data_IF_281041691471
#
_entry.id   IF_281041691471
#
_cell.length_a   1.000
_cell.length_b   1.000
_cell.length_c   1.000
_cell.angle_alpha   90.00
_cell.angle_beta   90.00
_cell.angle_gamma   90.00
#
_symmetry.space_group_name_H-M   'P 1'
#
loop_
_entity.id
_entity.type
_entity.pdbx_description
1 polymer ?
2 water ?
#
# COMPACT_ATOMS: atom_id res chain seq x y z
N UNK A 7 -15.79 -12.78 -11.52
CA UNK A 7 -15.15 -11.51 -11.95
C UNK A 7 -15.18 -10.52 -10.78
N UNK A 8 -16.36 -10.37 -10.14
CA UNK A 8 -16.60 -9.31 -9.17
C UNK A 8 -15.70 -9.52 -7.94
N UNK A 9 -15.29 -10.77 -7.70
CA UNK A 9 -14.37 -11.09 -6.62
C UNK A 9 -12.99 -10.49 -6.91
N UNK A 10 -12.52 -10.69 -8.16
CA UNK A 10 -11.21 -10.25 -8.57
C UNK A 10 -11.13 -8.72 -8.48
N UNK A 11 -12.14 -8.02 -9.02
CA UNK A 11 -12.11 -6.56 -9.10
C UNK A 11 -12.13 -5.96 -7.70
N UNK A 12 -12.77 -6.68 -6.76
CA UNK A 12 -12.85 -6.27 -5.38
C UNK A 12 -11.46 -6.31 -4.74
N UNK A 13 -10.68 -7.34 -5.09
CA UNK A 13 -9.34 -7.51 -4.54
C UNK A 13 -8.41 -6.44 -5.13
N UNK A 14 -8.73 -6.01 -6.34
CA UNK A 14 -7.93 -5.02 -7.03
C UNK A 14 -8.16 -3.64 -6.39
N UNK A 15 -9.42 -3.32 -6.14
CA UNK A 15 -9.75 -2.01 -5.58
C UNK A 15 -9.27 -1.95 -4.13
N UNK A 16 -9.38 -3.06 -3.40
CA UNK A 16 -9.15 -3.05 -1.96
C UNK A 16 -7.65 -3.10 -1.66
N UNK A 17 -6.81 -3.36 -2.67
CA UNK A 17 -5.38 -3.46 -2.45
C UNK A 17 -4.67 -2.25 -3.06
N UNK A 18 -5.42 -1.20 -3.39
CA UNK A 18 -4.84 0.08 -3.80
C UNK A 18 -4.50 0.94 -2.58
N UNK A 19 -3.34 1.59 -2.61
CA UNK A 19 -2.96 2.49 -1.53
C UNK A 19 -3.70 3.81 -1.70
N UNK A 20 -4.22 4.04 -2.90
CA UNK A 20 -4.95 5.27 -3.18
C UNK A 20 -6.43 5.07 -2.83
N UNK A 21 -7.09 6.19 -2.52
CA UNK A 21 -8.50 6.18 -2.17
C UNK A 21 -9.32 5.91 -3.43
N UNK A 22 -10.13 4.85 -3.39
CA UNK A 22 -11.08 4.56 -4.44
C UNK A 22 -12.48 4.51 -3.85
N UNK A 23 -13.38 5.33 -4.40
CA UNK A 23 -14.71 5.47 -3.86
C UNK A 23 -15.74 5.61 -4.99
N UNK A 24 -16.95 5.13 -4.71
CA UNK A 24 -18.11 5.39 -5.53
C UNK A 24 -19.11 6.20 -4.70
N UNK A 25 -19.51 7.36 -5.24
CA UNK A 25 -20.50 8.21 -4.61
C UNK A 25 -21.71 8.31 -5.53
N UNK A 26 -22.86 8.71 -4.96
CA UNK A 26 -23.99 9.15 -5.75
C UNK A 26 -23.77 10.61 -6.13
N UNK A 27 -24.60 11.10 -7.06
CA UNK A 27 -24.45 12.45 -7.59
C UNK A 27 -24.67 13.48 -6.48
N UNK A 28 -25.43 13.10 -5.44
CA UNK A 28 -25.78 14.01 -4.36
C UNK A 28 -24.72 13.95 -3.26
N UNK A 29 -23.78 13.00 -3.37
CA UNK A 29 -22.62 12.98 -2.50
C UNK A 29 -22.59 11.74 -1.61
N UNK A 30 -23.69 10.98 -1.58
CA UNK A 30 -23.80 9.84 -0.68
C UNK A 30 -22.77 8.78 -1.06
N UNK A 31 -21.99 8.36 -0.06
CA UNK A 31 -20.93 7.40 -0.25
C UNK A 31 -21.53 5.99 -0.29
N UNK A 32 -21.23 5.24 -1.37
CA UNK A 32 -21.72 3.88 -1.53
C UNK A 32 -20.60 2.87 -1.27
N UNK A 33 -19.36 3.23 -1.64
CA UNK A 33 -18.25 2.31 -1.53
C UNK A 33 -16.97 3.09 -1.19
N UNK A 34 -16.13 2.48 -0.37
CA UNK A 34 -14.81 2.98 -0.07
C UNK A 34 -13.89 1.77 0.10
N UNK A 35 -12.61 1.95 -0.22
CA UNK A 35 -11.63 0.90 -0.08
C UNK A 35 -10.88 1.11 1.24
N UNK A 36 -10.10 0.11 1.72
CA UNK A 36 -9.45 0.19 3.04
C UNK A 36 -8.49 1.37 3.19
N UNK A 37 -8.12 1.99 2.05
CA UNK A 37 -7.20 3.11 2.04
C UNK A 37 -7.78 4.28 2.85
N UNK A 38 -9.11 4.40 2.87
CA UNK A 38 -9.77 5.47 3.61
C UNK A 38 -9.49 5.31 5.11
N UNK A 39 -9.59 4.07 5.60
CA UNK A 39 -9.34 3.76 7.00
C UNK A 39 -7.88 4.05 7.34
N UNK A 40 -6.98 3.79 6.38
CA UNK A 40 -5.54 3.93 6.61
C UNK A 40 -5.16 5.41 6.64
N UNK A 41 -5.76 6.21 5.75
CA UNK A 41 -5.33 7.59 5.56
C UNK A 41 -6.17 8.56 6.41
N UNK A 42 -7.46 8.25 6.66
CA UNK A 42 -8.35 9.16 7.37
C UNK A 42 -8.67 8.63 8.78
N UNK A 43 -8.47 7.33 9.00
CA UNK A 43 -8.64 6.77 10.35
C UNK A 43 -10.08 6.28 10.60
N UNK A 44 -11.03 6.72 9.77
CA UNK A 44 -12.42 6.32 9.90
C UNK A 44 -12.61 4.90 9.35
N UNK A 45 -13.47 4.12 10.02
CA UNK A 45 -13.88 2.82 9.53
C UNK A 45 -14.86 2.99 8.37
N UNK A 46 -14.94 1.95 7.53
CA UNK A 46 -15.80 1.94 6.36
C UNK A 46 -17.24 2.23 6.78
N UNK A 47 -17.71 1.51 7.80
CA UNK A 47 -19.12 1.54 8.19
C UNK A 47 -19.53 2.94 8.63
N UNK A 48 -18.55 3.76 9.04
CA UNK A 48 -18.81 5.12 9.53
C UNK A 48 -18.97 6.10 8.36
N UNK A 49 -18.59 5.68 7.15
CA UNK A 49 -18.58 6.57 5.99
C UNK A 49 -19.69 6.17 4.99
N UNK A 50 -19.96 4.87 4.89
CA UNK A 50 -20.90 4.35 3.90
C UNK A 50 -22.30 4.85 4.24
N UNK A 51 -23.05 5.22 3.20
CA UNK A 51 -24.47 5.53 3.34
C UNK A 51 -24.69 7.00 3.68
N UNK A 52 -23.60 7.74 3.94
CA UNK A 52 -23.73 9.13 4.32
C UNK A 52 -22.88 10.02 3.41
N UNK A 53 -23.28 11.27 3.39
CA UNK A 53 -22.58 12.35 2.73
C UNK A 53 -21.32 12.69 3.53
N UNK A 54 -20.13 12.86 2.89
CA UNK A 54 -18.90 13.11 3.64
C UNK A 54 -18.53 14.58 3.83
N UNK A 55 -19.43 15.50 3.44
CA UNK A 55 -19.10 16.92 3.40
C UNK A 55 -18.97 17.47 4.82
N UNK A 56 -19.32 16.67 5.81
CA UNK A 56 -19.20 17.09 7.20
C UNK A 56 -17.76 16.92 7.70
N UNK A 57 -16.95 16.10 7.01
CA UNK A 57 -15.54 15.97 7.34
C UNK A 57 -14.74 17.00 6.54
N UNK A 58 -15.43 17.73 5.67
CA UNK A 58 -14.83 18.70 4.79
C UNK A 58 -14.53 19.98 5.57
N UNK A 59 -13.31 20.50 5.41
CA UNK A 59 -12.91 21.73 6.07
C UNK A 59 -13.80 22.88 5.58
N UNK A 60 -14.30 23.74 6.52
CA UNK A 60 -15.23 24.82 6.16
C UNK A 60 -14.75 25.72 5.03
N UNK A 61 -13.43 25.97 4.98
CA UNK A 61 -12.86 26.86 3.99
C UNK A 61 -12.90 26.22 2.60
N UNK A 62 -13.06 24.88 2.55
CA UNK A 62 -12.97 24.14 1.30
C UNK A 62 -14.36 23.78 0.80
N UNK A 63 -15.39 24.15 1.56
CA UNK A 63 -16.76 23.76 1.24
C UNK A 63 -17.18 24.37 -0.11
N UNK A 64 -16.98 25.68 -0.26
CA UNK A 64 -17.48 26.41 -1.41
C UNK A 64 -16.87 25.84 -2.69
N UNK A 65 -15.55 25.60 -2.67
CA UNK A 65 -14.82 25.15 -3.84
C UNK A 65 -15.23 23.70 -4.18
N UNK A 66 -15.42 22.88 -3.15
CA UNK A 66 -15.75 21.47 -3.34
C UNK A 66 -17.15 21.34 -3.94
N UNK A 67 -18.10 22.19 -3.51
CA UNK A 67 -19.47 22.11 -3.98
C UNK A 67 -19.55 22.54 -5.44
N UNK A 68 -18.66 23.49 -5.84
CA UNK A 68 -18.60 23.94 -7.22
C UNK A 68 -18.14 22.79 -8.12
N UNK A 69 -17.22 21.96 -7.61
CA UNK A 69 -16.74 20.81 -8.34
C UNK A 69 -17.85 19.76 -8.45
N UNK A 70 -18.68 19.66 -7.41
CA UNK A 70 -19.76 18.67 -7.40
C UNK A 70 -20.86 19.08 -8.39
N UNK A 71 -21.03 20.40 -8.58
CA UNK A 71 -21.94 20.90 -9.60
C UNK A 71 -21.46 20.50 -10.99
N UNK A 72 -20.14 20.60 -11.21
CA UNK A 72 -19.55 20.24 -12.49
C UNK A 72 -19.78 18.76 -12.77
N UNK A 73 -19.63 17.94 -11.73
CA UNK A 73 -19.83 16.51 -11.85
C UNK A 73 -21.28 16.22 -12.22
N UNK A 74 -22.21 17.01 -11.65
CA UNK A 74 -23.64 16.84 -11.88
C UNK A 74 -24.02 17.33 -13.28
N UNK A 75 -23.15 18.15 -13.89
CA UNK A 75 -23.32 18.60 -15.26
C UNK A 75 -22.62 17.65 -16.22
N UNK A 76 -21.95 16.63 -15.67
CA UNK A 76 -21.35 15.57 -16.46
C UNK A 76 -19.90 15.87 -16.84
N UNK A 77 -19.26 16.78 -16.10
CA UNK A 77 -17.88 17.14 -16.35
C UNK A 77 -16.98 16.40 -15.37
N UNK A 78 -15.83 15.88 -15.84
CA UNK A 78 -14.86 15.26 -14.95
C UNK A 78 -14.07 16.32 -14.18
N UNK A 79 -13.47 15.88 -13.08
CA UNK A 79 -12.68 16.73 -12.20
C UNK A 79 -11.32 16.08 -12.02
N UNK A 80 -10.25 16.87 -12.22
CA UNK A 80 -8.89 16.35 -12.19
C UNK A 80 -8.09 17.07 -11.11
N UNK A 81 -7.48 16.29 -10.22
CA UNK A 81 -6.49 16.78 -9.27
C UNK A 81 -7.03 17.99 -8.52
N UNK A 82 -8.26 17.87 -7.98
CA UNK A 82 -8.82 18.89 -7.11
C UNK A 82 -8.40 18.62 -5.66
N UNK A 83 -7.94 19.67 -4.97
CA UNK A 83 -7.36 19.53 -3.65
C UNK A 83 -8.31 20.13 -2.61
N UNK A 84 -8.58 19.37 -1.54
CA UNK A 84 -9.28 19.88 -0.38
C UNK A 84 -8.83 19.10 0.86
N UNK A 85 -9.33 19.54 2.02
CA UNK A 85 -8.93 18.96 3.29
C UNK A 85 -10.09 18.20 3.91
N UNK A 86 -9.79 17.01 4.44
CA UNK A 86 -10.76 16.20 5.15
C UNK A 86 -10.27 15.95 6.57
N UNK A 87 -11.24 15.98 7.52
CA UNK A 87 -10.93 15.76 8.93
C UNK A 87 -10.64 14.27 9.16
N UNK A 88 -9.56 13.99 9.89
CA UNK A 88 -9.20 12.63 10.23
C UNK A 88 -9.63 12.29 11.67
N UNK A 89 -9.57 11.02 12.02
CA UNK A 89 -10.09 10.51 13.28
C UNK A 89 -9.28 11.04 14.48
N UNK A 90 -8.08 11.56 14.21
CA UNK A 90 -7.22 12.09 15.28
C UNK A 90 -7.48 13.58 15.45
N UNK A 91 -8.40 14.13 14.66
CA UNK A 91 -8.89 15.49 14.84
C UNK A 91 -8.12 16.52 14.02
N UNK A 92 -7.37 16.05 13.02
CA UNK A 92 -6.57 16.93 12.17
C UNK A 92 -7.07 16.87 10.73
N UNK A 93 -6.81 17.95 9.99
CA UNK A 93 -7.19 18.05 8.58
C UNK A 93 -6.00 17.66 7.71
N UNK A 94 -6.25 16.73 6.77
CA UNK A 94 -5.24 16.27 5.83
C UNK A 94 -5.67 16.64 4.41
N UNK A 95 -4.69 16.97 3.56
CA UNK A 95 -4.94 17.36 2.18
C UNK A 95 -5.05 16.12 1.30
N UNK A 96 -5.99 16.17 0.34
CA UNK A 96 -6.14 15.10 -0.65
C UNK A 96 -6.32 15.72 -2.03
N UNK A 97 -5.85 15.00 -3.04
CA UNK A 97 -6.05 15.34 -4.44
C UNK A 97 -7.03 14.35 -5.06
N UNK A 98 -8.15 14.86 -5.58
CA UNK A 98 -9.25 14.03 -6.05
C UNK A 98 -9.35 14.10 -7.56
N UNK A 99 -9.62 12.96 -8.17
CA UNK A 99 -10.01 12.90 -9.56
C UNK A 99 -11.30 12.10 -9.66
N UNK A 100 -12.31 12.69 -10.29
CA UNK A 100 -13.67 12.18 -10.24
C UNK A 100 -14.25 12.16 -11.64
N UNK A 101 -14.89 11.04 -11.97
CA UNK A 101 -15.53 10.85 -13.27
C UNK A 101 -17.02 10.56 -13.07
N UNK A 102 -17.93 11.39 -13.62
CA UNK A 102 -19.37 11.20 -13.44
C UNK A 102 -19.98 10.19 -14.43
N UNK A 103 -21.02 9.49 -13.95
CA UNK A 103 -21.82 8.61 -14.79
C UNK A 103 -23.29 8.96 -14.58
N UNK A 104 -23.80 9.87 -15.43
CA UNK A 104 -25.10 10.49 -15.22
C UNK A 104 -26.22 9.46 -15.35
N UNK A 105 -26.04 8.47 -16.24
CA UNK A 105 -27.05 7.47 -16.48
C UNK A 105 -27.22 6.59 -15.24
N UNK A 106 -26.09 6.24 -14.61
CA UNK A 106 -26.09 5.37 -13.44
C UNK A 106 -26.36 6.19 -12.18
N UNK A 107 -26.11 7.50 -12.24
CA UNK A 107 -26.28 8.37 -11.10
C UNK A 107 -25.12 8.26 -10.09
N UNK A 108 -23.91 7.95 -10.60
CA UNK A 108 -22.75 7.66 -9.75
C UNK A 108 -21.59 8.59 -10.12
N UNK A 109 -20.63 8.68 -9.20
CA UNK A 109 -19.36 9.35 -9.45
C UNK A 109 -18.24 8.40 -9.02
N UNK A 110 -17.24 8.22 -9.90
CA UNK A 110 -16.11 7.34 -9.64
C UNK A 110 -14.91 8.17 -9.21
N UNK A 111 -14.44 7.93 -7.99
CA UNK A 111 -13.51 8.83 -7.32
C UNK A 111 -12.18 8.11 -7.13
N UNK A 112 -11.09 8.82 -7.48
CA UNK A 112 -9.75 8.41 -7.11
C UNK A 112 -9.10 9.54 -6.32
N UNK A 113 -8.43 9.17 -5.22
CA UNK A 113 -7.86 10.14 -4.31
C UNK A 113 -6.43 9.77 -3.92
N UNK A 114 -5.60 10.80 -3.78
CA UNK A 114 -4.23 10.66 -3.33
C UNK A 114 -3.99 11.65 -2.20
N UNK A 115 -3.34 11.21 -1.12
CA UNK A 115 -2.88 12.11 -0.06
C UNK A 115 -1.69 12.92 -0.59
N UNK A 116 -1.59 14.19 -0.14
CA UNK A 116 -0.48 15.06 -0.54
C UNK A 116 0.05 15.81 0.69
N UNK B 10 -1.46 -17.78 28.88
CA UNK B 10 -1.16 -18.86 27.89
C UNK B 10 -0.44 -18.25 26.69
N UNK B 11 -0.91 -17.07 26.22
CA UNK B 11 -0.37 -16.44 25.03
C UNK B 11 1.09 -16.03 25.25
N UNK B 12 1.43 -15.73 26.50
CA UNK B 12 2.78 -15.36 26.88
C UNK B 12 3.71 -16.56 26.74
N UNK B 13 3.18 -17.74 27.11
CA UNK B 13 3.96 -18.97 27.05
C UNK B 13 4.14 -19.39 25.58
N UNK B 14 3.18 -18.99 24.74
CA UNK B 14 3.23 -19.30 23.32
C UNK B 14 4.31 -18.44 22.66
N UNK B 15 4.31 -17.15 22.98
CA UNK B 15 5.28 -16.21 22.42
C UNK B 15 6.70 -16.60 22.87
N UNK B 16 6.84 -16.98 24.14
CA UNK B 16 8.16 -17.12 24.74
C UNK B 16 8.79 -18.47 24.37
N UNK B 17 7.98 -19.38 23.81
CA UNK B 17 8.47 -20.72 23.45
C UNK B 17 8.55 -20.85 21.93
N UNK B 18 8.55 -19.72 21.22
CA UNK B 18 8.72 -19.71 19.78
C UNK B 18 10.21 -19.66 19.42
N UNK B 19 10.59 -20.40 18.36
CA UNK B 19 11.94 -20.32 17.81
C UNK B 19 12.17 -18.94 17.19
N UNK B 20 11.08 -18.37 16.68
CA UNK B 20 11.15 -17.17 15.88
C UNK B 20 11.16 -15.96 16.79
N UNK B 21 11.78 -14.89 16.30
CA UNK B 21 11.85 -13.63 17.01
C UNK B 21 10.47 -12.97 16.99
N UNK B 22 9.92 -12.70 18.18
CA UNK B 22 8.67 -12.00 18.33
C UNK B 22 8.89 -10.77 19.20
N UNK B 23 8.52 -9.61 18.66
CA UNK B 23 8.82 -8.36 19.33
C UNK B 23 7.68 -7.37 19.13
N UNK B 24 7.51 -6.49 20.12
CA UNK B 24 6.66 -5.32 20.00
C UNK B 24 7.55 -4.07 20.11
N UNK B 25 7.45 -3.20 19.10
CA UNK B 25 8.17 -1.94 19.06
C UNK B 25 7.16 -0.80 19.07
N UNK B 26 7.61 0.40 19.42
CA UNK B 26 6.86 1.62 19.15
C UNK B 26 7.15 2.06 17.72
N UNK B 27 6.36 3.02 17.22
CA UNK B 27 6.47 3.46 15.84
C UNK B 27 7.84 4.11 15.60
N UNK B 28 8.44 4.64 16.68
CA UNK B 28 9.71 5.36 16.59
C UNK B 28 10.88 4.39 16.69
N UNK B 29 10.59 3.12 17.01
CA UNK B 29 11.58 2.06 16.92
C UNK B 29 11.91 1.45 18.29
N UNK B 30 11.43 2.10 19.36
CA UNK B 30 11.79 1.70 20.71
C UNK B 30 11.19 0.32 21.00
N UNK B 31 12.05 -0.60 21.45
CA UNK B 31 11.67 -1.96 21.74
C UNK B 31 10.98 -2.02 23.11
N UNK B 32 9.77 -2.60 23.15
CA UNK B 32 8.99 -2.71 24.37
C UNK B 32 9.02 -4.16 24.89
N UNK B 33 9.05 -5.12 23.95
CA UNK B 33 9.00 -6.53 24.32
C UNK B 33 9.83 -7.34 23.33
N UNK B 34 10.49 -8.37 23.86
CA UNK B 34 11.21 -9.34 23.04
C UNK B 34 11.08 -10.69 23.72
N UNK B 35 11.10 -11.75 22.92
CA UNK B 35 10.97 -13.11 23.44
C UNK B 35 12.37 -13.70 23.56
N UNK B 36 12.54 -14.84 24.30
CA UNK B 36 13.87 -15.40 24.55
C UNK B 36 14.66 -15.75 23.29
N UNK B 37 13.96 -15.80 22.15
CA UNK B 37 14.58 -16.16 20.88
C UNK B 37 15.65 -15.13 20.52
N UNK B 38 15.47 -13.88 20.94
CA UNK B 38 16.44 -12.83 20.66
C UNK B 38 17.78 -13.15 21.32
N UNK B 39 17.72 -13.61 22.59
CA UNK B 39 18.92 -13.98 23.33
C UNK B 39 19.62 -15.16 22.64
N UNK B 40 18.82 -16.08 22.10
CA UNK B 40 19.33 -17.30 21.52
C UNK B 40 19.99 -17.01 20.17
N UNK B 41 19.36 -16.14 19.36
CA UNK B 41 19.79 -15.91 17.98
C UNK B 41 20.84 -14.81 17.93
N UNK B 42 20.51 -13.69 18.57
CA UNK B 42 21.47 -12.67 18.92
C UNK B 42 21.79 -12.86 20.39
N UNK B 43 23.06 -12.72 20.78
CA UNK B 43 23.48 -13.15 22.11
C UNK B 43 23.06 -12.16 23.22
N UNK B 44 22.23 -11.16 22.86
CA UNK B 44 21.89 -10.08 23.76
C UNK B 44 20.80 -10.53 24.73
N UNK B 45 20.92 -10.10 25.99
CA UNK B 45 19.90 -10.32 27.00
C UNK B 45 18.72 -9.37 26.75
N UNK B 46 17.55 -9.75 27.27
CA UNK B 46 16.33 -8.98 27.14
C UNK B 46 16.57 -7.55 27.66
N UNK B 47 17.14 -7.45 28.86
CA UNK B 47 17.25 -6.17 29.56
C UNK B 47 18.13 -5.20 28.76
N UNK B 48 19.00 -5.75 27.89
CA UNK B 48 19.92 -4.96 27.11
C UNK B 48 19.24 -4.38 25.86
N UNK B 49 18.02 -4.87 25.54
CA UNK B 49 17.35 -4.49 24.30
C UNK B 49 16.10 -3.65 24.59
N UNK B 50 15.44 -3.94 25.71
CA UNK B 50 14.20 -3.29 26.06
C UNK B 50 14.46 -1.81 26.32
N UNK B 51 13.57 -0.95 25.82
CA UNK B 51 13.63 0.47 26.09
C UNK B 51 14.57 1.20 25.13
N UNK B 52 15.20 0.45 24.22
CA UNK B 52 16.17 1.00 23.30
C UNK B 52 15.73 0.79 21.86
N UNK B 53 16.12 1.75 21.03
CA UNK B 53 16.07 1.62 19.58
C UNK B 53 17.14 0.63 19.12
N UNK B 54 16.83 -0.37 18.25
CA UNK B 54 17.81 -1.39 17.88
C UNK B 54 18.62 -1.09 16.61
N UNK B 55 18.46 0.11 16.06
CA UNK B 55 19.06 0.44 14.78
C UNK B 55 20.58 0.56 14.90
N UNK B 56 21.08 0.55 16.14
CA UNK B 56 22.52 0.64 16.37
C UNK B 56 23.18 -0.72 16.16
N UNK B 57 22.40 -1.81 16.21
CA UNK B 57 22.92 -3.14 15.93
C UNK B 57 22.79 -3.44 14.43
N UNK B 58 22.17 -2.50 13.71
CA UNK B 58 21.91 -2.65 12.28
C UNK B 58 23.19 -2.38 11.49
N UNK B 59 23.49 -3.26 10.52
CA UNK B 59 24.64 -3.11 9.67
C UNK B 59 24.52 -1.81 8.86
N UNK B 60 25.61 -1.01 8.78
CA UNK B 60 25.57 0.28 8.08
C UNK B 60 25.00 0.23 6.67
N UNK B 61 25.28 -0.85 5.94
CA UNK B 61 24.86 -1.00 4.55
C UNK B 61 23.35 -1.24 4.49
N UNK B 62 22.75 -1.66 5.61
CA UNK B 62 21.35 -2.06 5.63
C UNK B 62 20.49 -0.96 6.24
N UNK B 63 21.14 0.13 6.68
CA UNK B 63 20.45 1.22 7.38
C UNK B 63 19.41 1.86 6.46
N UNK B 64 19.82 2.25 5.26
CA UNK B 64 18.98 3.04 4.38
C UNK B 64 17.71 2.25 4.03
N UNK B 65 17.88 0.95 3.73
CA UNK B 65 16.77 0.11 3.32
C UNK B 65 15.82 -0.15 4.49
N UNK B 66 16.39 -0.33 5.68
CA UNK B 66 15.60 -0.65 6.86
C UNK B 66 14.76 0.55 7.27
N UNK B 67 15.32 1.76 7.13
CA UNK B 67 14.61 2.98 7.53
C UNK B 67 13.46 3.25 6.57
N UNK B 68 13.63 2.87 5.29
CA UNK B 68 12.58 3.02 4.29
C UNK B 68 11.39 2.13 4.65
N UNK B 69 11.69 0.93 5.18
CA UNK B 69 10.66 0.01 5.60
C UNK B 69 9.94 0.56 6.84
N UNK B 70 10.67 1.25 7.71
CA UNK B 70 10.10 1.80 8.92
C UNK B 70 9.18 2.98 8.60
N UNK B 71 9.50 3.73 7.53
CA UNK B 71 8.64 4.78 7.03
C UNK B 71 7.32 4.18 6.57
N UNK B 72 7.39 3.05 5.86
CA UNK B 72 6.20 2.39 5.34
C UNK B 72 5.32 1.96 6.51
N UNK B 73 5.94 1.44 7.57
CA UNK B 73 5.22 1.00 8.75
C UNK B 73 4.50 2.20 9.39
N UNK B 74 5.16 3.36 9.37
CA UNK B 74 4.64 4.57 9.98
C UNK B 74 3.52 5.16 9.11
N UNK B 75 3.47 4.74 7.84
CA UNK B 75 2.39 5.13 6.94
C UNK B 75 1.27 4.08 6.96
N UNK B 76 1.46 3.04 7.80
CA UNK B 76 0.42 2.06 8.07
C UNK B 76 0.49 0.85 7.12
N UNK B 77 1.64 0.66 6.47
CA UNK B 77 1.81 -0.42 5.52
C UNK B 77 2.57 -1.56 6.17
N UNK B 78 2.14 -2.83 5.97
CA UNK B 78 2.88 -3.97 6.51
C UNK B 78 4.11 -4.27 5.67
N UNK B 79 5.04 -5.01 6.27
CA UNK B 79 6.32 -5.34 5.65
C UNK B 79 6.49 -6.86 5.77
N UNK B 80 6.79 -7.51 4.64
CA UNK B 80 6.89 -8.97 4.61
C UNK B 80 8.28 -9.39 4.17
N UNK B 81 8.90 -10.28 4.97
CA UNK B 81 10.14 -10.96 4.60
C UNK B 81 11.18 -9.96 4.11
N UNK B 82 11.41 -8.92 4.89
CA UNK B 82 12.49 -7.97 4.64
C UNK B 82 13.76 -8.48 5.31
N UNK B 83 14.87 -8.46 4.57
CA UNK B 83 16.12 -9.05 5.00
C UNK B 83 17.12 -7.96 5.34
N UNK B 84 17.75 -8.07 6.52
CA UNK B 84 18.86 -7.21 6.89
C UNK B 84 19.77 -7.96 7.88
N UNK B 85 20.89 -7.32 8.26
CA UNK B 85 21.87 -7.92 9.15
C UNK B 85 21.87 -7.17 10.47
N UNK B 86 21.92 -7.94 11.58
CA UNK B 86 22.02 -7.38 12.91
C UNK B 86 23.28 -7.90 13.61
N UNK B 87 23.94 -7.03 14.37
CA UNK B 87 25.15 -7.37 15.09
C UNK B 87 24.80 -8.26 16.29
N UNK B 88 25.56 -9.35 16.46
CA UNK B 88 25.38 -10.25 17.58
C UNK B 88 26.45 -10.00 18.63
N UNK B 89 26.26 -10.60 19.82
CA UNK B 89 27.08 -10.31 20.99
C UNK B 89 28.53 -10.79 20.78
N UNK B 90 28.73 -11.68 19.79
CA UNK B 90 30.05 -12.23 19.53
C UNK B 90 30.78 -11.36 18.49
N UNK B 91 30.11 -10.30 18.03
CA UNK B 91 30.75 -9.29 17.20
C UNK B 91 30.58 -9.56 15.70
N UNK B 92 29.64 -10.45 15.36
CA UNK B 92 29.39 -10.80 13.96
C UNK B 92 27.98 -10.37 13.55
N UNK B 93 27.81 -10.15 12.24
CA UNK B 93 26.53 -9.78 11.67
C UNK B 93 25.83 -11.04 11.15
N UNK B 94 24.56 -11.23 11.58
CA UNK B 94 23.75 -12.35 11.16
C UNK B 94 22.55 -11.84 10.37
N UNK B 95 22.13 -12.62 9.35
CA UNK B 95 21.03 -12.25 8.47
C UNK B 95 19.71 -12.65 9.11
N UNK B 96 18.69 -11.78 8.99
CA UNK B 96 17.35 -12.07 9.48
C UNK B 96 16.32 -11.63 8.45
N UNK B 97 15.18 -12.33 8.46
CA UNK B 97 14.04 -12.00 7.62
C UNK B 97 12.90 -11.55 8.53
N UNK B 98 12.43 -10.30 8.32
CA UNK B 98 11.50 -9.66 9.23
C UNK B 98 10.15 -9.47 8.57
N UNK B 99 9.09 -9.67 9.35
CA UNK B 99 7.75 -9.34 8.95
C UNK B 99 7.14 -8.46 10.05
N UNK B 100 6.65 -7.28 9.67
CA UNK B 100 6.18 -6.31 10.63
C UNK B 100 4.78 -5.82 10.25
N UNK B 101 3.92 -5.68 11.26
CA UNK B 101 2.55 -5.22 11.07
C UNK B 101 2.32 -4.00 11.96
N UNK B 102 1.95 -2.84 11.38
CA UNK B 102 1.75 -1.63 12.18
C UNK B 102 0.35 -1.51 12.77
N UNK B 103 0.28 -0.89 13.96
CA UNK B 103 -0.98 -0.57 14.60
C UNK B 103 -0.96 0.90 14.99
N UNK B 104 -1.44 1.75 14.08
CA UNK B 104 -1.25 3.20 14.17
C UNK B 104 -2.02 3.74 15.38
N UNK B 105 -3.18 3.15 15.67
CA UNK B 105 -4.02 3.61 16.77
C UNK B 105 -3.33 3.36 18.11
N UNK B 106 -2.67 2.20 18.23
CA UNK B 106 -1.99 1.82 19.46
C UNK B 106 -0.58 2.42 19.49
N UNK B 107 -0.05 2.77 18.32
CA UNK B 107 1.29 3.31 18.21
C UNK B 107 2.37 2.22 18.33
N UNK B 108 2.04 0.99 17.88
CA UNK B 108 2.91 -0.17 18.04
C UNK B 108 3.21 -0.79 16.68
N UNK B 109 4.28 -1.61 16.64
CA UNK B 109 4.58 -2.46 15.50
C UNK B 109 4.81 -3.87 16.01
N UNK B 110 4.14 -4.84 15.36
CA UNK B 110 4.28 -6.25 15.72
C UNK B 110 5.26 -6.91 14.77
N UNK B 111 6.37 -7.41 15.33
CA UNK B 111 7.52 -7.83 14.56
C UNK B 111 7.70 -9.33 14.70
N UNK B 112 7.90 -10.01 13.57
CA UNK B 112 8.23 -11.42 13.54
C UNK B 112 9.50 -11.60 12.70
N UNK B 113 10.40 -12.45 13.19
CA UNK B 113 11.72 -12.57 12.58
C UNK B 113 12.18 -14.01 12.51
N UNK B 114 12.92 -14.32 11.45
CA UNK B 114 13.49 -15.64 11.23
C UNK B 114 14.95 -15.48 10.79
N UNK B 115 15.85 -16.29 11.36
CA UNK B 115 17.24 -16.32 10.96
C UNK B 115 17.35 -17.00 9.59
N UNK B 116 18.22 -16.47 8.72
CA UNK B 116 18.43 -17.04 7.40
C UNK B 116 19.94 -17.04 7.09
N UNK C 9 -19.97 -4.08 -14.84
CA UNK C 9 -20.51 -3.91 -13.45
C UNK C 9 -20.04 -2.56 -12.91
N UNK C 10 -20.52 -2.20 -11.71
CA UNK C 10 -20.17 -0.92 -11.08
C UNK C 10 -18.67 -0.90 -10.76
N UNK C 11 -18.15 -2.00 -10.19
CA UNK C 11 -16.75 -2.07 -9.79
C UNK C 11 -15.84 -1.98 -11.02
N UNK C 12 -16.34 -2.48 -12.15
CA UNK C 12 -15.61 -2.45 -13.42
C UNK C 12 -15.48 -1.00 -13.90
N UNK C 13 -16.54 -0.22 -13.69
CA UNK C 13 -16.55 1.18 -14.10
C UNK C 13 -15.63 1.99 -13.18
N UNK C 14 -15.46 1.52 -11.94
CA UNK C 14 -14.57 2.16 -10.99
C UNK C 14 -13.11 1.90 -11.41
N UNK C 15 -12.82 0.65 -11.75
CA UNK C 15 -11.49 0.25 -12.15
C UNK C 15 -11.09 0.99 -13.45
N UNK C 16 -12.02 1.08 -14.39
CA UNK C 16 -11.68 1.54 -15.73
C UNK C 16 -11.67 3.08 -15.78
N UNK C 17 -12.18 3.74 -14.75
CA UNK C 17 -12.19 5.21 -14.71
C UNK C 17 -11.19 5.73 -13.66
N UNK C 18 -10.34 4.83 -13.15
CA UNK C 18 -9.43 5.17 -12.07
C UNK C 18 -8.13 5.73 -12.63
N UNK C 19 -7.57 6.71 -11.90
CA UNK C 19 -6.29 7.31 -12.22
C UNK C 19 -5.16 6.31 -11.96
N UNK C 20 -5.44 5.31 -11.11
CA UNK C 20 -4.42 4.35 -10.73
C UNK C 20 -4.34 3.24 -11.77
N UNK C 21 -3.14 2.67 -11.91
CA UNK C 21 -2.93 1.47 -12.69
C UNK C 21 -3.49 0.29 -11.93
N UNK C 22 -4.42 -0.45 -12.57
CA UNK C 22 -4.99 -1.65 -11.98
C UNK C 22 -4.86 -2.79 -12.97
N UNK C 23 -4.21 -3.88 -12.53
CA UNK C 23 -3.86 -4.97 -13.42
C UNK C 23 -4.00 -6.30 -12.70
N UNK C 24 -4.29 -7.34 -13.48
CA UNK C 24 -4.24 -8.71 -13.04
C UNK C 24 -3.16 -9.43 -13.85
N UNK C 25 -2.21 -10.06 -13.15
CA UNK C 25 -1.16 -10.86 -13.76
C UNK C 25 -1.29 -12.30 -13.29
N UNK C 26 -0.65 -13.23 -14.02
CA UNK C 26 -0.41 -14.57 -13.51
C UNK C 26 0.84 -14.55 -12.64
N UNK C 27 1.08 -15.66 -11.92
CA UNK C 27 2.18 -15.75 -10.97
C UNK C 27 3.52 -15.64 -11.71
N UNK C 28 3.53 -16.03 -12.99
CA UNK C 28 4.76 -16.05 -13.77
C UNK C 28 5.00 -14.68 -14.43
N UNK C 29 4.01 -13.78 -14.31
CA UNK C 29 4.19 -12.39 -14.70
C UNK C 29 3.32 -11.99 -15.89
N UNK C 30 2.69 -12.97 -16.53
CA UNK C 30 1.94 -12.72 -17.75
C UNK C 30 0.72 -11.85 -17.42
N UNK C 31 0.59 -10.74 -18.14
CA UNK C 31 -0.48 -9.77 -17.95
C UNK C 31 -1.79 -10.32 -18.57
N UNK C 32 -2.86 -10.35 -17.77
CA UNK C 32 -4.16 -10.83 -18.22
C UNK C 32 -5.13 -9.67 -18.44
N UNK C 33 -5.02 -8.63 -17.61
CA UNK C 33 -5.95 -7.52 -17.66
C UNK C 33 -5.23 -6.24 -17.27
N UNK C 34 -5.67 -5.13 -17.86
CA UNK C 34 -5.08 -3.83 -17.67
C UNK C 34 -6.20 -2.79 -17.86
N UNK C 35 -6.19 -1.73 -17.04
CA UNK C 35 -7.21 -0.69 -17.15
C UNK C 35 -6.66 0.43 -18.03
N UNK C 36 -7.51 1.36 -18.51
CA UNK C 36 -7.06 2.37 -19.47
C UNK C 36 -5.95 3.28 -18.96
N UNK C 37 -5.72 3.27 -17.64
CA UNK C 37 -4.69 4.09 -17.02
C UNK C 37 -3.30 3.72 -17.54
N UNK C 38 -3.12 2.45 -17.93
CA UNK C 38 -1.83 2.01 -18.47
C UNK C 38 -1.54 2.75 -19.77
N UNK C 39 -2.56 2.88 -20.62
CA UNK C 39 -2.41 3.58 -21.89
C UNK C 39 -2.10 5.05 -21.65
N UNK C 40 -2.71 5.61 -20.60
CA UNK C 40 -2.61 7.03 -20.30
C UNK C 40 -1.22 7.35 -19.74
N UNK C 41 -0.68 6.46 -18.89
CA UNK C 41 0.53 6.76 -18.15
C UNK C 41 1.76 6.20 -18.88
N UNK C 42 1.62 5.05 -19.56
CA UNK C 42 2.76 4.39 -20.18
C UNK C 42 2.72 4.49 -21.71
N UNK C 43 1.56 4.82 -22.27
CA UNK C 43 1.46 5.07 -23.70
C UNK C 43 1.15 3.80 -24.49
N UNK C 44 1.32 2.63 -23.87
CA UNK C 44 1.07 1.36 -24.52
C UNK C 44 -0.43 1.08 -24.56
N UNK C 45 -0.92 0.55 -25.70
CA UNK C 45 -2.30 0.09 -25.82
C UNK C 45 -2.45 -1.24 -25.07
N UNK C 46 -3.69 -1.53 -24.67
CA UNK C 46 -4.02 -2.73 -23.94
C UNK C 46 -3.53 -3.96 -24.71
N UNK C 47 -3.85 -4.01 -26.01
CA UNK C 47 -3.62 -5.19 -26.82
C UNK C 47 -2.14 -5.55 -26.84
N UNK C 48 -1.25 -4.56 -26.66
CA UNK C 48 0.18 -4.83 -26.81
C UNK C 48 0.80 -5.16 -25.45
N UNK C 49 -0.02 -5.21 -24.38
CA UNK C 49 0.46 -5.60 -23.06
C UNK C 49 -0.11 -6.96 -22.67
N UNK C 50 -1.36 -7.23 -23.08
CA UNK C 50 -2.07 -8.43 -22.66
C UNK C 50 -1.37 -9.66 -23.23
N UNK C 51 -1.24 -10.71 -22.40
CA UNK C 51 -0.70 -11.98 -22.83
C UNK C 51 0.82 -12.02 -22.73
N UNK C 52 1.42 -10.89 -22.38
CA UNK C 52 2.87 -10.76 -22.37
C UNK C 52 3.36 -10.43 -20.96
N UNK C 53 4.57 -10.90 -20.69
CA UNK C 53 5.32 -10.55 -19.51
C UNK C 53 5.84 -9.11 -19.66
N UNK C 54 5.70 -8.22 -18.65
CA UNK C 54 6.12 -6.83 -18.79
C UNK C 54 7.54 -6.52 -18.32
N UNK C 55 8.32 -7.54 -17.96
CA UNK C 55 9.65 -7.34 -17.39
C UNK C 55 10.62 -6.80 -18.45
N UNK C 56 10.17 -6.83 -19.71
CA UNK C 56 10.91 -6.31 -20.85
C UNK C 56 11.02 -4.79 -20.74
N UNK C 57 9.94 -4.16 -20.23
CA UNK C 57 9.85 -2.72 -20.13
C UNK C 57 10.51 -2.24 -18.82
N UNK C 58 10.96 -3.19 -18.02
CA UNK C 58 11.57 -2.92 -16.73
C UNK C 58 13.02 -2.44 -16.90
N UNK C 59 13.37 -1.34 -16.24
CA UNK C 59 14.71 -0.79 -16.31
C UNK C 59 15.72 -1.80 -15.77
N UNK C 60 16.86 -2.00 -16.49
CA UNK C 60 17.86 -3.00 -16.09
C UNK C 60 18.33 -2.93 -14.64
N UNK C 61 18.43 -1.71 -14.11
CA UNK C 61 18.91 -1.50 -12.75
C UNK C 61 17.85 -1.94 -11.74
N UNK C 62 16.60 -2.08 -12.19
CA UNK C 62 15.49 -2.36 -11.30
C UNK C 62 15.10 -3.84 -11.40
N UNK C 63 15.78 -4.59 -12.27
CA UNK C 63 15.42 -5.97 -12.55
C UNK C 63 15.59 -6.83 -11.29
N UNK C 64 16.75 -6.73 -10.65
CA UNK C 64 17.11 -7.61 -9.55
C UNK C 64 16.10 -7.42 -8.41
N UNK C 65 15.78 -6.17 -8.09
CA UNK C 65 14.91 -5.85 -6.97
C UNK C 65 13.47 -6.28 -7.28
N UNK C 66 13.04 -6.10 -8.54
CA UNK C 66 11.67 -6.41 -8.93
C UNK C 66 11.45 -7.93 -8.92
N UNK C 67 12.48 -8.70 -9.30
CA UNK C 67 12.35 -10.16 -9.35
C UNK C 67 12.28 -10.73 -7.94
N UNK C 68 12.98 -10.07 -6.99
CA UNK C 68 12.93 -10.47 -5.59
C UNK C 68 11.51 -10.29 -5.06
N UNK C 69 10.84 -9.21 -5.50
CA UNK C 69 9.47 -8.95 -5.08
C UNK C 69 8.53 -9.99 -5.68
N UNK C 70 8.84 -10.44 -6.91
CA UNK C 70 7.98 -11.41 -7.59
C UNK C 70 8.12 -12.78 -6.95
N UNK C 71 9.31 -13.08 -6.39
CA UNK C 71 9.51 -14.29 -5.62
C UNK C 71 8.63 -14.26 -4.37
N UNK C 72 8.57 -13.09 -3.71
CA UNK C 72 7.77 -12.94 -2.50
C UNK C 72 6.31 -13.18 -2.83
N UNK C 73 5.87 -12.66 -3.98
CA UNK C 73 4.48 -12.82 -4.41
C UNK C 73 4.19 -14.30 -4.65
N UNK C 74 5.19 -15.03 -5.17
CA UNK C 74 5.04 -16.45 -5.48
C UNK C 74 5.07 -17.28 -4.20
N UNK C 75 5.59 -16.69 -3.11
CA UNK C 75 5.56 -17.31 -1.80
C UNK C 75 4.31 -16.89 -1.03
N UNK C 76 3.47 -16.06 -1.66
CA UNK C 76 2.17 -15.70 -1.14
C UNK C 76 2.19 -14.43 -0.28
N UNK C 77 3.27 -13.65 -0.41
CA UNK C 77 3.46 -12.46 0.40
C UNK C 77 3.09 -11.23 -0.40
N UNK C 78 2.35 -10.27 0.18
CA UNK C 78 2.01 -9.04 -0.51
C UNK C 78 3.20 -8.07 -0.54
N UNK C 79 3.13 -7.11 -1.45
CA UNK C 79 4.19 -6.15 -1.69
C UNK C 79 3.56 -4.76 -1.68
N UNK C 80 4.13 -3.84 -0.91
CA UNK C 80 3.54 -2.53 -0.68
C UNK C 80 4.50 -1.43 -1.13
N UNK C 81 4.00 -0.52 -1.98
CA UNK C 81 4.71 0.70 -2.37
C UNK C 81 6.14 0.37 -2.80
N UNK C 82 6.28 -0.61 -3.69
CA UNK C 82 7.57 -0.91 -4.30
C UNK C 82 7.76 -0.05 -5.55
N UNK C 83 8.93 0.56 -5.66
CA UNK C 83 9.22 1.58 -6.65
C UNK C 83 10.18 0.99 -7.70
N UNK C 84 9.83 1.14 -8.98
CA UNK C 84 10.72 0.81 -10.08
C UNK C 84 10.38 1.68 -11.30
N UNK C 85 11.18 1.55 -12.37
CA UNK C 85 11.00 2.32 -13.58
C UNK C 85 10.52 1.40 -14.70
N UNK C 86 9.54 1.89 -15.48
CA UNK C 86 9.06 1.18 -16.65
C UNK C 86 9.23 2.05 -17.89
N UNK C 87 9.59 1.42 -19.00
CA UNK C 87 9.78 2.12 -20.27
C UNK C 87 8.41 2.49 -20.86
N UNK C 88 8.29 3.74 -21.32
CA UNK C 88 7.06 4.24 -21.92
C UNK C 88 7.21 4.28 -23.44
N UNK C 89 6.08 4.50 -24.13
CA UNK C 89 6.01 4.39 -25.58
C UNK C 89 6.83 5.48 -26.26
N UNK C 90 7.17 6.54 -25.51
CA UNK C 90 7.94 7.65 -26.05
C UNK C 90 9.44 7.41 -25.85
N UNK C 91 9.78 6.27 -25.24
CA UNK C 91 11.16 5.80 -25.17
C UNK C 91 11.85 6.24 -23.88
N UNK C 92 11.06 6.67 -22.89
CA UNK C 92 11.62 7.16 -21.63
C UNK C 92 11.15 6.25 -20.48
N UNK C 93 11.93 6.25 -19.40
CA UNK C 93 11.62 5.49 -18.19
C UNK C 93 10.91 6.40 -17.19
N UNK C 94 9.75 5.93 -16.71
CA UNK C 94 8.95 6.65 -15.72
C UNK C 94 8.90 5.84 -14.42
N UNK C 95 8.86 6.53 -13.29
CA UNK C 95 8.85 5.90 -11.97
C UNK C 95 7.44 5.54 -11.56
N UNK C 96 7.27 4.35 -10.96
CA UNK C 96 5.97 3.93 -10.46
C UNK C 96 6.11 3.31 -9.08
N UNK C 97 5.04 3.43 -8.29
CA UNK C 97 4.91 2.75 -7.01
C UNK C 97 3.86 1.66 -7.14
N UNK C 98 4.24 0.41 -6.82
CA UNK C 98 3.38 -0.75 -7.03
C UNK C 98 2.97 -1.33 -5.69
N UNK C 99 1.72 -1.77 -5.62
CA UNK C 99 1.25 -2.61 -4.53
C UNK C 99 0.60 -3.84 -5.13
N UNK C 100 1.05 -5.02 -4.70
CA UNK C 100 0.64 -6.27 -5.32
C UNK C 100 0.21 -7.26 -4.25
N UNK C 101 -0.92 -7.92 -4.50
CA UNK C 101 -1.45 -8.94 -3.59
C UNK C 101 -1.61 -10.25 -4.35
N UNK C 102 -0.96 -11.35 -3.91
CA UNK C 102 -1.05 -12.63 -4.60
C UNK C 102 -2.25 -13.47 -4.16
N UNK C 103 -2.75 -14.27 -5.11
CA UNK C 103 -3.82 -15.22 -4.86
C UNK C 103 -3.38 -16.59 -5.40
N UNK C 104 -2.75 -17.39 -4.52
CA UNK C 104 -2.03 -18.59 -4.94
C UNK C 104 -3.00 -19.62 -5.50
N UNK C 105 -4.22 -19.68 -4.91
CA UNK C 105 -5.22 -20.66 -5.32
C UNK C 105 -5.68 -20.38 -6.75
N UNK C 106 -5.85 -19.09 -7.07
CA UNK C 106 -6.33 -18.67 -8.38
C UNK C 106 -5.16 -18.57 -9.36
N UNK C 107 -3.95 -18.43 -8.83
CA UNK C 107 -2.75 -18.29 -9.66
C UNK C 107 -2.62 -16.88 -10.23
N UNK C 108 -3.13 -15.87 -9.49
CA UNK C 108 -3.17 -14.50 -9.97
C UNK C 108 -2.43 -13.57 -9.01
N UNK C 109 -2.05 -12.40 -9.52
CA UNK C 109 -1.56 -11.30 -8.70
C UNK C 109 -2.37 -10.05 -9.04
N UNK C 110 -2.86 -9.37 -7.99
CA UNK C 110 -3.60 -8.13 -8.16
C UNK C 110 -2.65 -6.95 -7.93
N UNK C 111 -2.45 -6.15 -8.99
CA UNK C 111 -1.41 -5.15 -9.02
C UNK C 111 -2.07 -3.76 -9.08
N UNK C 112 -1.63 -2.87 -8.19
CA UNK C 112 -2.10 -1.50 -8.16
C UNK C 112 -0.90 -0.57 -8.21
N UNK C 113 -1.00 0.48 -9.02
CA UNK C 113 0.14 1.28 -9.35
C UNK C 113 -0.19 2.77 -9.38
N UNK C 114 0.82 3.56 -9.06
CA UNK C 114 0.72 5.01 -9.01
C UNK C 114 2.01 5.59 -9.58
N UNK C 115 1.88 6.58 -10.46
CA UNK C 115 3.03 7.30 -11.01
C UNK C 115 3.59 8.22 -9.93
N UNK C 116 4.92 8.25 -9.83
CA UNK C 116 5.62 8.98 -8.78
C UNK C 116 6.15 10.30 -9.38
#
# INVERSE_FOLDING_TARGET
GPTNFEKEYDLEKLVNNSLDLLSIQRLDGTVLQVNPAFERLLGWREEELIGRNPFHLLHPEDRESTFQEFKKLNQGLPVFAFQNRFLCSDGTYKYFSWTASPDLSAGLIYVTGRDI
GPTNFEKEYDLEKLVNNSLDLLSIQRLDGTVLQVNPAFERLLGWREEELIGRNPFHLLHPEDRESTFQEFKKLNQGLPVFAFQNRFLCSDGTYKYFSWTASPDLSAGLIYVTGRDI
GPTNFEKEYDLEKLVNNSLDLLSIQRLDGTVLQVNPAFERLLGWREEELIGRNPFHLLHPEDRESTFQEFKKLNQGLPVFAFQNRFLCSDGTYKYFSWTASPDLSAGLIYVTGRDI
#
